data_IF_431901805883
#
_entry.id   IF_431901805883
#
_cell.length_a   1.000
_cell.length_b   1.000
_cell.length_c   1.000
_cell.angle_alpha   90.00
_cell.angle_beta   90.00
_cell.angle_gamma   90.00
#
_symmetry.space_group_name_H-M   'P 1'
#
loop_
_entity.id
_entity.type
_entity.pdbx_description
1 polymer ?
#
# COMPACT_ATOMS: atom_id res chain seq x y z
N UNK A 1 49.35 6.67 44.40
CA UNK A 1 47.96 7.01 44.04
C UNK A 1 48.35 5.73 42.72
N UNK A 2 47.45 4.26 42.73
CA UNK A 2 47.42 4.15 42.08
C UNK A 2 46.63 3.97 41.01
N UNK A 3 46.70 3.93 39.85
CA UNK A 3 45.34 3.93 38.42
C UNK A 3 44.90 2.51 38.16
N UNK A 4 43.67 2.18 38.46
CA UNK A 4 43.44 1.08 38.32
C UNK A 4 43.09 1.17 36.95
N UNK A 5 43.18 0.12 36.04
CA UNK A 5 43.04 -0.09 34.62
C UNK A 5 41.45 -0.30 34.16
N UNK A 6 40.60 0.42 33.54
CA UNK A 6 39.23 -0.19 32.91
C UNK A 6 39.87 -1.30 32.01
N UNK A 7 39.41 -2.17 31.93
CA UNK A 7 39.47 -2.98 31.17
C UNK A 7 37.90 -3.25 30.47
N UNK A 8 37.66 -2.72 28.92
CA UNK A 8 36.09 -2.22 28.08
C UNK A 8 36.35 -4.04 27.49
N UNK A 9 35.69 -5.20 27.64
CA UNK A 9 35.84 -6.44 27.32
C UNK A 9 35.24 -5.61 25.76
N UNK A 10 35.74 -6.05 24.68
CA UNK A 10 34.90 -6.02 23.89
C UNK A 10 34.35 -7.46 22.88
N UNK A 11 33.12 -6.94 23.26
CA UNK A 11 32.49 -8.35 22.36
C UNK A 11 32.45 -8.04 21.35
N UNK A 12 32.88 -9.33 20.68
CA UNK A 12 32.71 -8.96 18.87
C UNK A 12 31.94 -9.62 18.67
N UNK A 13 30.41 -8.98 18.35
CA UNK A 13 29.17 -9.38 17.53
C UNK A 13 29.08 -10.70 16.46
N UNK A 14 30.49 -10.51 15.83
CA UNK A 14 30.74 -11.69 14.37
C UNK A 14 31.03 -12.84 15.60
N UNK A 15 31.74 -12.70 16.44
CA UNK A 15 31.97 -14.30 17.21
C UNK A 15 30.93 -14.98 18.14
N UNK A 16 29.36 -13.83 18.31
CA UNK A 16 28.16 -14.39 18.94
C UNK A 16 27.37 -15.12 17.61
N UNK A 17 27.65 -14.29 16.55
CA UNK A 17 27.11 -14.88 15.53
C UNK A 17 27.62 -16.04 15.01
N UNK A 18 28.71 -16.06 14.52
CA UNK A 18 29.57 -18.15 14.22
C UNK A 18 29.23 -18.53 15.40
N UNK A 19 29.31 -18.80 16.41
CA UNK A 19 28.80 -19.65 17.77
C UNK A 19 26.93 -20.03 18.03
N UNK A 20 26.30 -18.64 17.05
CA UNK A 20 24.79 -18.98 16.92
C UNK A 20 24.23 -20.55 16.02
N UNK A 21 25.39 -20.09 14.98
CA UNK A 21 25.03 -21.01 13.62
C UNK A 21 25.38 -22.35 14.17
N UNK A 22 26.67 -22.13 14.61
CA UNK A 22 27.35 -23.67 15.11
C UNK A 22 26.65 -24.89 15.77
N UNK A 23 26.06 -23.98 16.85
CA UNK A 23 25.17 -24.42 17.97
C UNK A 23 23.41 -25.10 17.31
N UNK A 24 23.10 -23.84 16.16
CA UNK A 24 21.51 -24.17 15.69
C UNK A 24 22.02 -25.75 14.31
N UNK A 25 23.45 -25.29 13.70
CA UNK A 25 23.90 -26.54 13.33
C UNK A 25 24.12 -28.02 13.74
N UNK A 26 24.87 -27.87 14.99
CA UNK A 26 24.75 -29.15 15.77
C UNK A 26 23.34 -29.22 16.58
N UNK A 27 21.94 -28.57 16.61
CA UNK A 27 20.74 -28.97 17.03
C UNK A 27 20.33 -29.70 16.25
N UNK A 28 20.45 -29.15 14.72
CA UNK A 28 19.77 -29.83 13.42
C UNK A 28 20.12 -30.95 13.05
N UNK A 29 21.53 -31.58 13.80
CA UNK A 29 22.01 -32.69 13.21
C UNK A 29 22.05 -33.49 14.23
N UNK A 30 21.87 -33.17 15.30
CA UNK A 30 21.64 -34.04 16.65
C UNK A 30 19.89 -34.46 16.62
N UNK A 31 19.38 -33.38 15.99
CA UNK A 31 17.52 -33.52 16.07
C UNK A 31 17.41 -34.96 14.70
N UNK A 32 18.28 -34.43 13.37
CA UNK A 32 18.38 -35.62 12.42
C UNK A 32 18.57 -36.83 13.01
N UNK A 33 19.42 -37.35 13.78
CA UNK A 33 20.34 -38.42 14.24
C UNK A 33 19.49 -38.90 14.66
N UNK A 34 18.71 -38.39 15.70
CA UNK A 34 17.35 -39.08 16.58
C UNK A 34 16.14 -39.49 15.79
N UNK A 35 16.04 -38.46 14.88
CA UNK A 35 15.08 -38.91 13.64
C UNK A 35 15.31 -39.89 13.33
N UNK A 36 16.42 -40.01 12.58
CA UNK A 36 16.93 -41.27 11.72
C UNK A 36 16.87 -42.58 12.32
N UNK A 37 17.34 -42.35 13.91
CA UNK A 37 17.28 -43.90 14.33
C UNK A 37 15.69 -44.17 15.32
N UNK A 38 15.02 -43.22 14.92
CA UNK A 38 13.55 -43.84 15.37
C UNK A 38 13.34 -45.02 14.78
N UNK A 39 12.77 -46.14 15.63
CA UNK A 39 12.38 -47.52 14.66
C UNK A 39 11.10 -47.44 13.72
N UNK A 40 10.50 -46.41 13.92
CA UNK A 40 9.38 -46.02 12.76
C UNK A 40 10.39 -45.85 11.71
N UNK A 41 11.36 -44.66 11.55
CA UNK A 41 12.63 -44.47 9.91
C UNK A 41 12.88 -45.91 9.88
N UNK A 42 13.68 -46.18 10.58
CA UNK A 42 14.27 -47.79 10.05
C UNK A 42 13.71 -48.59 9.58
N UNK A 43 11.91 -48.99 9.66
CA UNK A 43 11.30 -50.11 8.80
C UNK A 43 10.84 -49.18 7.59
N UNK A 44 10.97 -47.77 7.54
CA UNK A 44 10.63 -47.45 6.10
C UNK A 44 12.08 -47.63 5.32
N UNK A 45 12.85 -47.23 5.80
CA UNK A 45 14.37 -47.03 5.32
C UNK A 45 14.36 -49.15 4.65
N UNK A 46 14.19 -49.93 4.94
CA UNK A 46 14.36 -51.00 4.97
C UNK A 46 13.18 -51.69 3.75
N UNK A 47 12.50 -51.14 4.01
CA UNK A 47 11.10 -50.80 3.20
C UNK A 47 11.58 -50.40 1.32
N UNK A 48 12.17 -49.46 1.74
CA UNK A 48 12.55 -48.75 0.52
C UNK A 48 13.66 -49.08 0.16
N UNK A 49 14.60 -50.19 1.01
CA UNK A 49 15.90 -50.70 0.58
C UNK A 49 15.32 -52.18 -0.15
N UNK A 50 14.24 -52.63 0.05
CA UNK A 50 13.76 -53.89 -0.52
C UNK A 50 13.81 -53.72 -1.97
N UNK A 51 14.26 -55.03 -2.61
CA UNK A 51 13.79 -55.23 -4.49
C UNK A 51 12.95 -55.63 -4.66
N UNK A 52 11.50 -54.98 -3.84
CA UNK A 52 10.05 -55.26 -4.35
C UNK A 52 9.82 -54.26 -5.51
N UNK A 53 9.55 -54.56 -6.59
CA UNK A 53 8.89 -53.70 -7.52
C UNK A 53 7.61 -52.89 -7.03
N UNK A 54 6.96 -53.16 -5.82
CA UNK A 54 5.62 -52.02 -5.73
C UNK A 54 6.90 -51.52 -4.35
N UNK A 55 7.58 -51.68 -3.48
CA UNK A 55 8.54 -50.76 -2.90
C UNK A 55 8.82 -49.78 -3.58
N UNK A 56 9.34 -49.90 -4.68
CA UNK A 56 10.50 -49.03 -5.55
C UNK A 56 8.76 -47.82 -6.22
N UNK A 57 7.70 -48.29 -6.82
CA UNK A 57 6.95 -48.18 -7.44
C UNK A 57 5.84 -46.84 -6.12
N UNK A 58 6.10 -47.40 -4.94
CA UNK A 58 5.28 -46.49 -3.90
C UNK A 58 6.58 -45.41 -2.89
N UNK A 59 7.49 -45.67 -3.46
CA UNK A 59 8.91 -44.48 -3.31
C UNK A 59 8.92 -43.59 -4.19
N UNK A 60 8.85 -43.73 -5.78
CA UNK A 60 8.54 -42.73 -6.48
C UNK A 60 7.51 -41.83 -6.77
N UNK A 61 6.34 -42.67 -6.69
CA UNK A 61 5.08 -42.11 -5.53
C UNK A 61 4.68 -41.05 -4.47
N UNK A 62 5.53 -41.29 -3.99
CA UNK A 62 5.70 -40.73 -2.60
C UNK A 62 6.83 -39.56 -2.72
N UNK A 63 8.06 -39.47 -3.60
CA UNK A 63 9.09 -38.48 -4.06
C UNK A 63 8.18 -37.49 -4.71
N UNK A 64 7.17 -38.00 -5.98
CA UNK A 64 6.25 -37.18 -6.46
C UNK A 64 5.00 -36.74 -5.42
N UNK A 65 4.51 -36.68 -4.90
CA UNK A 65 3.88 -36.06 -3.68
C UNK A 65 4.43 -35.42 -3.32
N UNK A 66 5.83 -35.59 -2.71
CA UNK A 66 6.60 -34.95 -1.43
C UNK A 66 7.25 -33.52 -2.71
N UNK A 67 7.38 -33.51 -3.83
CA UNK A 67 7.84 -33.11 -4.36
C UNK A 67 6.82 -31.59 -5.08
N UNK A 68 5.48 -32.37 -5.48
CA UNK A 68 4.47 -31.29 -5.87
C UNK A 68 4.12 -30.54 -3.94
N UNK A 69 4.02 -30.95 -2.77
CA UNK A 69 4.02 -30.24 -1.70
C UNK A 69 5.14 -29.41 -1.76
N UNK A 70 6.40 -29.54 -2.19
CA UNK A 70 7.03 -28.38 -2.17
C UNK A 70 7.03 -27.61 -3.20
N UNK A 71 6.46 -27.75 -4.04
CA UNK A 71 6.22 -26.51 -4.88
C UNK A 71 5.18 -25.74 -4.38
N UNK A 72 4.24 -26.27 -3.79
CA UNK A 72 3.13 -25.62 -3.56
C UNK A 72 3.45 -24.58 -2.09
N UNK A 73 4.24 -25.25 -1.38
CA UNK A 73 4.47 -24.35 -0.33
C UNK A 73 5.39 -23.60 -0.67
N UNK A 74 6.22 -23.81 -1.61
CA UNK A 74 7.54 -22.86 -1.89
C UNK A 74 7.01 -21.43 -3.04
N UNK A 75 5.68 -22.30 -3.47
CA UNK A 75 4.98 -21.00 -4.32
C UNK A 75 4.09 -19.78 -3.40
N UNK A 76 3.35 -20.35 -2.09
CA UNK A 76 2.51 -19.80 -1.33
C UNK A 76 4.05 -19.12 -0.38
N UNK A 77 5.09 -19.77 -0.12
CA UNK A 77 6.12 -18.70 0.46
C UNK A 77 6.13 -17.46 0.02
N UNK A 78 6.90 -17.59 -1.43
CA UNK A 78 7.39 -16.81 -2.36
C UNK A 78 6.03 -15.64 -2.53
N UNK A 79 4.73 -15.94 -2.74
CA UNK A 79 3.73 -14.90 -2.88
C UNK A 79 3.49 -14.18 -1.31
N UNK A 80 3.52 -14.94 -0.66
CA UNK A 80 3.39 -14.24 0.43
C UNK A 80 4.76 -12.95 1.11
N UNK A 81 6.22 -13.30 0.64
CA UNK A 81 7.26 -12.87 0.92
C UNK A 81 7.28 -11.32 -0.16
N UNK A 82 6.92 -11.58 -1.36
CA UNK A 82 6.47 -10.74 -2.55
C UNK A 82 5.56 -9.92 -2.68
N UNK A 83 4.71 -10.47 -1.65
CA UNK A 83 3.08 -9.63 -2.02
C UNK A 83 3.21 -8.16 -1.19
N UNK A 84 2.60 -7.30 -1.97
CA UNK A 84 2.64 -5.84 -1.92
C UNK A 84 1.85 -5.25 -0.62
N UNK A 85 2.11 -4.76 0.34
CA UNK A 85 1.46 -4.09 1.25
C UNK A 85 -0.10 -3.30 1.15
N UNK A 86 -0.73 -3.92 1.93
CA UNK A 86 -2.60 -4.10 1.62
C UNK A 86 -2.75 -2.32 1.84
N UNK A 87 -1.73 -1.11 2.61
CA UNK A 87 -1.49 -0.21 3.43
C UNK A 87 -0.27 0.15 2.70
N UNK A 88 0.06 0.69 1.63
CA UNK A 88 1.29 1.40 1.62
C UNK A 88 1.52 2.46 1.72
N UNK A 89 2.47 3.00 2.31
CA UNK A 89 2.80 4.28 2.63
C UNK A 89 3.41 5.33 1.23
N UNK A 90 3.00 6.14 0.42
CA UNK A 90 2.94 6.49 -0.64
C UNK A 90 3.80 7.88 -0.37
N UNK A 91 3.46 8.33 0.47
CA UNK A 91 4.49 10.17 1.13
C UNK A 91 5.06 9.55 2.22
N UNK A 92 6.09 9.01 2.77
CA UNK A 92 6.90 9.12 3.86
C UNK A 92 7.44 10.76 4.13
N UNK A 93 7.72 11.23 5.17
CA UNK A 93 7.92 12.84 5.86
C UNK A 93 6.86 13.96 5.56
N UNK A 94 7.87 14.73 5.36
CA UNK A 94 7.21 16.13 5.86
C UNK A 94 7.54 16.06 3.62
N UNK A 95 6.56 17.08 2.56
CA UNK A 95 6.91 17.16 1.23
C UNK A 95 5.83 18.80 1.11
N UNK A 96 6.56 19.45 0.17
CA UNK A 96 6.22 20.76 0.08
C UNK A 96 5.24 20.68 -1.28
N UNK A 97 3.95 20.94 -0.80
CA UNK A 97 3.15 21.15 -1.98
C UNK A 97 3.37 21.59 -3.87
N UNK A 98 4.84 22.63 -3.53
CA UNK A 98 4.82 23.15 -4.63
C UNK A 98 5.40 22.39 -5.48
N UNK A 99 6.07 21.65 -5.21
CA UNK A 99 6.72 20.26 -5.82
C UNK A 99 5.70 19.06 -6.41
N UNK A 100 5.32 19.46 -7.47
CA UNK A 100 4.62 18.16 -7.76
C UNK A 100 5.96 16.45 -7.60
N UNK A 101 5.15 15.77 -7.31
CA UNK A 101 5.52 14.19 -7.35
C UNK A 101 4.07 12.92 -7.95
N UNK A 102 5.28 12.26 -8.57
CA UNK A 102 4.33 11.49 -9.02
C UNK A 102 4.91 9.78 -8.47
N UNK A 103 4.20 8.96 -8.09
CA UNK A 103 4.17 7.60 -7.51
C UNK A 103 3.66 6.79 -8.66
N UNK A 104 4.65 5.90 -9.36
CA UNK A 104 3.94 4.47 -10.50
C UNK A 104 3.05 3.84 -9.79
N UNK A 105 2.65 2.87 -10.04
CA UNK A 105 2.28 1.57 -9.49
C UNK A 105 2.15 0.35 -9.90
N UNK A 106 2.74 0.54 -11.98
CA UNK A 106 3.82 -0.19 -12.18
C UNK A 106 4.85 -0.99 -11.85
N UNK A 107 4.90 -2.83 -11.45
CA UNK A 107 5.88 -2.79 -10.74
C UNK A 107 7.21 -2.47 -11.58
N UNK A 108 7.13 -2.81 -13.03
CA UNK A 108 8.37 -2.68 -13.96
C UNK A 108 9.04 -1.19 -13.49
N UNK A 109 8.47 -0.25 -13.14
CA UNK A 109 9.22 1.09 -12.93
C UNK A 109 10.08 0.94 -11.39
N UNK A 110 11.07 1.19 -11.77
CA UNK A 110 12.13 1.71 -10.32
C UNK A 110 11.22 2.41 -9.56
N UNK A 111 11.45 2.23 -7.99
CA UNK A 111 10.71 2.74 -6.86
C UNK A 111 9.21 3.23 -6.76
N UNK A 112 8.54 1.86 -7.76
CA UNK A 112 7.05 2.01 -8.07
C UNK A 112 6.31 1.06 -6.66
N UNK A 113 5.27 2.09 -6.44
CA UNK A 113 4.17 1.14 -5.36
C UNK A 113 3.38 0.76 -5.79
N UNK A 114 3.00 -0.36 -5.45
CA UNK A 114 1.69 -1.01 -5.84
C UNK A 114 0.32 -0.60 -5.12
N UNK A 115 -0.28 -0.13 -5.56
CA UNK A 115 -1.88 0.41 -4.96
C UNK A 115 -2.50 -0.70 -4.89
N UNK A 116 -3.29 -1.80 -4.30
CA UNK A 116 -4.00 -2.88 -4.46
C UNK A 116 -5.35 -2.80 -4.11
N UNK A 117 -5.81 -3.09 -5.16
CA UNK A 117 -7.73 -2.67 -5.84
C UNK A 117 -8.48 -3.74 -5.34
N UNK A 118 -9.44 -2.69 -4.33
CA UNK A 118 -10.59 -3.88 -3.84
C UNK A 118 -10.75 -5.01 -4.54
N UNK A 119 -10.85 -6.90 -3.42
CA UNK A 119 -11.41 -7.58 -4.15
C UNK A 119 -12.56 -8.50 -3.75
N UNK A 120 -13.24 -8.00 -4.06
CA UNK A 120 -14.57 -9.30 -3.53
C UNK A 120 -15.00 -8.47 -2.24
N UNK A 121 -15.12 -7.46 -2.12
CA UNK A 121 -15.57 -6.67 -0.84
C UNK A 121 -17.13 -6.80 -0.93
N UNK A 122 -18.03 -6.85 0.14
CA UNK A 122 -19.73 -7.18 0.22
C UNK A 122 -19.94 -5.65 -0.29
N UNK A 123 -19.58 -4.83 -0.23
CA UNK A 123 -20.61 -3.33 -0.73
C UNK A 123 -19.47 -3.06 -2.00
N UNK A 124 -19.04 -3.53 -2.80
CA UNK A 124 -17.94 -3.76 -3.93
C UNK A 124 -16.73 -2.90 -3.39
N UNK A 125 -16.87 -1.32 -4.74
CA UNK A 125 -15.20 -0.72 -3.93
C UNK A 125 -15.27 -0.15 -2.85
N UNK A 126 -14.30 -0.82 -2.10
CA UNK A 126 -13.65 -0.62 -0.73
C UNK A 126 -12.31 0.08 -0.35
N UNK A 127 -12.26 1.43 -0.29
CA UNK A 127 -10.78 2.34 -0.34
C UNK A 127 -10.51 2.85 1.04
N UNK A 128 -9.55 3.64 1.79
CA UNK A 128 -9.40 4.37 2.57
C UNK A 128 -7.99 4.92 1.76
N UNK A 129 -8.33 6.27 1.94
CA UNK A 129 -7.27 7.18 1.49
C UNK A 129 -7.05 8.31 2.95
N UNK A 130 -6.00 8.47 3.64
CA UNK A 130 -5.28 9.18 4.54
C UNK A 130 -4.44 9.87 4.60
N UNK A 131 -4.86 10.98 4.42
CA UNK A 131 -3.43 12.44 4.28
C UNK A 131 -3.01 13.40 5.18
N UNK A 132 -2.18 13.54 5.63
CA UNK A 132 -1.46 14.68 6.79
C UNK A 132 -1.60 15.98 5.38
N UNK A 133 -2.01 16.70 6.20
CA UNK A 133 -2.10 18.68 5.26
C UNK A 133 -1.52 19.87 6.18
N UNK A 134 -1.10 20.69 5.62
CA UNK A 134 -0.95 21.68 6.21
C UNK A 134 -1.23 22.69 5.07
N UNK A 135 -2.20 23.67 5.28
CA UNK A 135 -2.66 24.63 4.39
C UNK A 135 -2.27 26.13 4.86
N UNK A 136 -1.01 26.81 4.22
CA UNK A 136 -1.17 27.93 4.96
C UNK A 136 -2.27 29.17 4.48
N UNK A 137 -2.72 29.07 3.55
CA UNK A 137 -3.66 30.06 2.79
C UNK A 137 -4.38 29.08 1.86
N UNK A 138 -5.88 29.53 1.64
CA UNK A 138 -6.68 29.62 0.74
C UNK A 138 -6.44 30.54 0.06
N UNK A 139 -5.73 30.28 -1.91
CA UNK A 139 -5.94 31.75 -2.60
C UNK A 139 -6.78 32.43 -2.25
N UNK A 140 -6.15 33.62 -2.50
CA UNK A 140 -7.06 34.80 -2.79
C UNK A 140 -7.46 34.70 -4.12
N UNK A 141 -8.95 35.68 -3.81
CA UNK A 141 -9.54 35.71 -5.16
C UNK A 141 -9.60 36.70 -5.73
N UNK A 142 -8.95 37.79 -4.87
CA UNK A 142 -8.64 38.81 -5.74
C UNK A 142 -6.88 39.67 -5.77
N UNK A 143 -6.23 38.18 -5.88
CA UNK A 143 -4.62 38.44 -5.86
C UNK A 143 -5.06 39.42 -7.46
N UNK A 144 -3.94 40.06 -7.60
CA UNK A 144 -3.90 40.88 -8.61
C UNK A 144 -2.84 39.94 -9.73
N UNK A 145 -2.08 39.15 -9.00
CA UNK A 145 -1.63 37.91 -10.22
C UNK A 145 -2.25 37.52 -11.32
N UNK A 146 -3.79 36.19 -10.23
CA UNK A 146 -4.75 36.35 -10.84
C UNK A 146 -6.01 36.63 -10.68
N UNK A 147 -6.52 37.33 -11.09
CA UNK A 147 -7.78 37.98 -10.49
C UNK A 147 -8.92 37.00 -10.47
N UNK A 148 -8.59 36.51 -11.88
CA UNK A 148 -10.06 35.09 -11.83
C UNK A 148 -9.57 33.86 -11.94
N UNK A 149 -8.43 33.73 -10.82
CA UNK A 149 -7.94 32.08 -11.01
C UNK A 149 -9.33 31.72 -10.18
N UNK A 150 -9.65 31.16 -11.34
CA UNK A 150 -10.57 29.77 -11.01
C UNK A 150 -10.64 28.63 -11.22
N UNK A 151 -9.12 28.20 -10.85
CA UNK A 151 -8.47 26.82 -10.71
C UNK A 151 -8.32 26.21 -9.38
N UNK A 152 -8.82 24.66 -9.97
CA UNK A 152 -8.28 24.11 -8.58
C UNK A 152 -7.33 23.86 -8.11
N UNK A 153 -6.73 23.73 -6.84
CA UNK A 153 -5.48 23.50 -6.44
C UNK A 153 -4.96 22.25 -6.22
N UNK A 154 -4.12 21.36 -6.66
CA UNK A 154 -4.23 19.98 -6.66
C UNK A 154 -3.31 19.70 -5.55
N UNK A 155 -4.03 18.76 -3.81
CA UNK A 155 -3.64 17.60 -3.82
C UNK A 155 -2.95 16.99 -3.63
N UNK A 156 -3.98 15.31 -4.22
CA UNK A 156 -3.42 14.94 -4.55
C UNK A 156 -4.51 13.91 -5.87
N UNK A 157 -4.16 13.45 -6.56
CA UNK A 157 -5.05 12.23 -7.50
C UNK A 157 -4.87 11.23 -7.27
N UNK A 158 -5.29 9.98 -7.29
CA UNK A 158 -4.98 9.08 -8.44
C UNK A 158 -5.61 8.37 -9.73
N UNK A 159 -4.87 8.63 -10.71
CA UNK A 159 -5.37 8.64 -12.04
C UNK A 159 -4.45 9.26 -13.19
N UNK A 160 -5.00 10.13 -14.27
CA UNK A 160 -4.09 10.38 -14.97
C UNK A 160 -3.18 11.73 -14.09
N UNK A 161 -2.27 12.19 -14.76
CA UNK A 161 -1.25 13.74 -14.21
C UNK A 161 -1.35 14.35 -15.35
N UNK A 162 -2.29 15.00 -16.45
CA UNK A 162 -2.61 15.79 -17.05
C UNK A 162 -3.72 16.76 -16.26
N UNK A 163 -2.90 17.79 -16.01
CA UNK A 163 -3.39 18.80 -15.09
C UNK A 163 -3.67 19.78 -16.32
N UNK A 164 -5.33 20.25 -16.10
CA UNK A 164 -5.82 21.40 -17.37
C UNK A 164 -5.57 22.77 -17.15
N UNK A 165 -5.23 23.44 -17.89
CA UNK A 165 -4.32 24.51 -17.41
C UNK A 165 -5.10 25.62 -17.87
N UNK A 166 -6.16 25.39 -18.71
CA UNK A 166 -7.13 26.17 -19.69
C UNK A 166 -8.66 26.70 -18.78
N UNK A 167 -9.22 27.69 -18.73
CA UNK A 167 -10.51 27.76 -18.46
C UNK A 167 -11.47 26.49 -19.54
N UNK A 168 -11.63 25.59 -19.13
CA UNK A 168 -12.28 23.96 -19.77
C UNK A 168 -13.61 23.80 -18.65
N UNK A 169 -14.61 23.39 -19.41
CA UNK A 169 -15.91 22.98 -18.90
C UNK A 169 -16.08 21.51 -19.34
N UNK A 170 -16.36 20.83 -18.89
CA UNK A 170 -17.00 19.37 -19.07
C UNK A 170 -18.57 18.93 -17.80
N UNK A 171 -19.68 18.98 -19.29
CA UNK A 171 -20.67 19.03 -18.86
C UNK A 171 -21.46 19.97 -17.65
N UNK A 172 -20.64 21.20 -17.92
CA UNK A 172 -20.94 22.54 -17.20
C UNK A 172 -20.45 22.96 -16.24
N UNK A 173 -19.27 21.74 -15.59
CA UNK A 173 -17.91 22.22 -14.39
C UNK A 173 -17.07 22.58 -15.15
N UNK A 174 -16.32 23.18 -14.55
CA UNK A 174 -14.79 23.78 -14.82
C UNK A 174 -14.47 23.16 -14.34
N UNK A 175 -13.24 22.59 -14.91
CA UNK A 175 -12.00 21.57 -14.71
C UNK A 175 -10.80 22.17 -14.83
N UNK A 176 -10.89 23.59 -14.69
CA UNK A 176 -9.29 24.16 -14.78
C UNK A 176 -8.73 23.96 -13.80
N UNK A 177 -7.74 23.70 -13.39
CA UNK A 177 -6.65 22.79 -12.61
C UNK A 177 -6.61 21.57 -12.11
N UNK A 178 -7.67 20.67 -11.84
CA UNK A 178 -7.64 19.49 -12.13
C UNK A 178 -7.22 18.35 -13.33
N UNK A 179 -6.47 17.62 -12.42
CA UNK A 179 -6.03 16.52 -13.24
C UNK A 179 -7.39 15.32 -14.05
N UNK A 180 -7.46 15.82 -15.03
CA UNK A 180 -8.77 15.23 -15.65
C UNK A 180 -8.24 13.96 -17.39
N UNK A 181 -9.11 13.26 -17.66
CA UNK A 181 -10.68 12.82 -16.70
C UNK A 181 -10.45 11.89 -16.00
N UNK A 182 -9.42 10.97 -15.36
CA UNK A 182 -9.65 10.32 -14.21
C UNK A 182 -9.31 10.64 -13.04
N UNK A 183 -9.77 10.67 -11.84
CA UNK A 183 -10.10 10.88 -10.52
C UNK A 183 -10.20 9.65 -10.03
N UNK A 184 -9.65 8.75 -9.06
CA UNK A 184 -10.11 7.47 -8.62
C UNK A 184 -9.56 7.52 -7.48
N UNK A 185 -9.40 8.28 -5.99
CA UNK A 185 -10.23 9.55 -6.01
C UNK A 185 -9.13 10.87 -6.51
N UNK A 186 -9.15 12.58 -6.64
CA UNK A 186 -8.89 13.45 -6.80
C UNK A 186 -9.50 14.32 -5.59
N UNK A 187 -8.74 15.12 -4.61
CA UNK A 187 -8.34 16.03 -4.17
C UNK A 187 -7.52 17.12 -4.29
N UNK A 188 -8.39 18.10 -4.29
CA UNK A 188 -7.88 19.62 -4.60
C UNK A 188 -8.53 20.71 -3.28
N UNK A 189 -8.19 21.81 -3.17
CA UNK A 189 -8.58 23.17 -2.57
C UNK A 189 -9.39 23.57 -3.73
N UNK A 190 -10.54 24.10 -2.83
CA UNK A 190 -11.86 24.79 -4.04
C UNK A 190 -10.69 25.99 -4.64
N UNK A 191 -11.21 26.70 -5.27
CA UNK A 191 -11.04 27.86 -6.16
C UNK A 191 -11.47 29.22 -5.24
N UNK A 192 -12.23 29.39 -4.87
CA UNK A 192 -12.79 30.78 -4.14
C UNK A 192 -13.18 30.40 -2.71
N UNK A 193 -13.21 29.17 -2.14
CA UNK A 193 -14.08 28.93 -0.98
C UNK A 193 -12.87 28.41 -0.03
N UNK A 194 -12.80 28.29 1.22
CA UNK A 194 -12.60 27.40 2.23
C UNK A 194 -12.99 26.26 2.34
N UNK A 195 -12.19 25.41 1.20
CA UNK A 195 -12.89 23.88 1.24
C UNK A 195 -12.07 23.22 0.54
N UNK A 196 -12.15 21.88 0.84
CA UNK A 196 -11.69 20.85 -0.25
C UNK A 196 -12.72 19.88 -0.92
N UNK A 197 -12.04 19.99 -1.85
CA UNK A 197 -13.02 19.14 -3.46
C UNK A 197 -12.69 17.99 -3.44
N UNK A 198 -13.45 16.72 -2.92
CA UNK A 198 -12.81 15.24 -3.30
C UNK A 198 -14.21 14.99 -4.74
N UNK A 199 -13.24 14.79 -5.98
CA UNK A 199 -13.70 14.41 -7.21
C UNK A 199 -13.97 12.99 -6.99
N UNK A 200 -14.48 12.25 -7.78
CA UNK A 200 -14.80 10.82 -7.57
C UNK A 200 -15.49 10.50 -9.23
N UNK A 201 -14.90 9.78 -10.03
CA UNK A 201 -15.20 9.43 -11.25
C UNK A 201 -15.99 8.10 -10.75
N UNK A 202 -17.63 8.26 -11.40
CA UNK A 202 -18.55 7.47 -11.33
C UNK A 202 -18.95 6.59 -12.35
N UNK A 203 -19.66 5.68 -12.37
CA UNK A 203 -20.06 4.90 -14.00
C UNK A 203 -21.06 6.01 -14.89
N UNK A 204 -21.89 7.07 -14.20
CA UNK A 204 -22.53 8.26 -14.77
C UNK A 204 -22.20 9.26 -14.79
N UNK A 205 -21.08 9.51 -14.00
CA UNK A 205 -20.72 11.30 -14.15
C UNK A 205 -18.83 10.55 -13.79
N UNK A 206 -18.59 11.41 -14.93
CA UNK A 206 -16.77 11.95 -14.89
C UNK A 206 -16.41 12.71 -13.70
N UNK A 207 -17.04 13.68 -13.45
CA UNK A 207 -17.20 14.20 -12.24
C UNK A 207 -17.92 14.33 -11.04
N UNK A 208 -18.23 13.73 -10.35
CA UNK A 208 -19.05 13.89 -8.83
C UNK A 208 -18.39 13.89 -7.74
N UNK A 209 -18.01 15.67 -7.38
CA UNK A 209 -18.05 16.09 -6.25
C UNK A 209 -18.47 16.25 -4.67
N UNK A 210 -17.21 16.09 -4.02
CA UNK A 210 -17.33 16.19 -2.65
C UNK A 210 -17.00 16.75 -2.14
N UNK A 211 -17.49 18.03 -1.02
CA UNK A 211 -17.06 19.20 -0.74
C UNK A 211 -16.75 19.48 0.82
N UNK A 212 -15.86 19.34 1.21
CA UNK A 212 -15.94 19.30 2.59
C UNK A 212 -15.81 20.79 2.86
N UNK A 213 -15.98 21.74 3.87
CA UNK A 213 -15.96 23.55 4.02
C UNK A 213 -15.40 23.06 5.74
N UNK A 214 -15.17 24.77 5.79
CA UNK A 214 -14.37 25.12 6.78
C UNK A 214 -13.04 24.65 7.22
N UNK A 215 -12.24 24.08 6.21
CA UNK A 215 -11.07 23.73 6.42
C UNK A 215 -9.87 24.49 7.89
N UNK A 216 -9.35 24.01 8.54
CA UNK A 216 -8.92 24.58 9.71
C UNK A 216 -7.54 24.92 8.41
N UNK A 217 -6.69 26.36 8.78
CA UNK A 217 -6.09 26.83 8.01
C UNK A 217 -4.63 27.62 9.06
N UNK A 218 -3.50 27.41 8.78
CA UNK A 218 -2.40 27.38 9.59
C UNK A 218 -1.84 26.22 10.58
N UNK A 219 -2.61 24.96 10.29
CA UNK A 219 -2.52 23.66 11.63
C UNK A 219 -2.46 22.34 10.20
N UNK A 220 -1.82 21.69 11.09
CA UNK A 220 -1.78 20.14 10.44
C UNK A 220 -3.48 19.78 10.92
N UNK A 221 -3.77 19.12 9.88
CA UNK A 221 -4.91 18.55 9.44
C UNK A 221 -4.56 17.00 8.86
N UNK A 222 -5.75 16.47 9.55
CA UNK A 222 -5.67 14.72 8.81
C UNK A 222 -6.95 14.75 8.27
N UNK A 223 -6.99 14.19 6.95
CA UNK A 223 -7.58 13.94 6.08
C UNK A 223 -8.03 12.78 5.68
N UNK A 224 -9.57 11.94 5.79
CA UNK A 224 -9.84 10.76 5.38
C UNK A 224 -10.68 10.10 4.83
N UNK A 225 -10.57 9.75 3.44
CA UNK A 225 -11.49 9.53 2.33
C UNK A 225 -12.03 8.06 2.75
N UNK A 226 -13.37 7.48 2.93
CA UNK A 226 -13.43 6.29 3.18
C UNK A 226 -14.58 5.59 2.35
N UNK A 227 -14.25 4.85 1.54
CA UNK A 227 -14.93 4.38 0.32
C UNK A 227 -16.27 3.30 0.54
N UNK A 228 -17.18 2.92 0.27
CA UNK A 228 -17.27 1.88 0.83
C UNK A 228 -18.96 1.46 -0.27
N UNK A 229 -18.37 0.80 -1.23
CA UNK A 229 -19.71 0.87 -2.21
C UNK A 229 -20.19 2.19 -3.05
N UNK A 230 -20.85 2.97 -2.61
CA UNK A 230 -21.74 4.59 -3.69
C UNK A 230 -22.01 5.22 -2.42
N UNK A 231 -20.88 5.16 -0.75
CA UNK A 231 -21.19 5.73 0.08
C UNK A 231 -20.11 6.03 0.02
N UNK A 232 -19.50 7.88 0.31
CA UNK A 232 -17.87 8.26 0.91
C UNK A 232 -18.24 9.33 2.13
N UNK A 233 -17.48 8.57 3.44
CA UNK A 233 -17.63 9.19 4.55
C UNK A 233 -16.33 9.61 4.17
N UNK A 234 -16.23 11.29 4.59
CA UNK A 234 -15.09 12.44 4.78
C UNK A 234 -14.74 12.16 6.40
N UNK A 235 -13.77 12.33 7.17
CA UNK A 235 -13.22 12.73 8.43
C UNK A 235 -11.78 14.07 8.28
N UNK A 236 -12.41 14.64 9.04
CA UNK A 236 -11.41 15.62 9.60
C UNK A 236 -10.70 15.80 11.02
N UNK A 237 -9.75 15.60 11.32
CA UNK A 237 -9.36 14.80 12.46
C UNK A 237 -9.99 14.19 13.29
N UNK A 238 -10.28 12.70 12.42
CA UNK A 238 -11.07 11.62 13.11
C UNK A 238 -12.41 12.06 13.37
N UNK A 239 -12.60 12.98 13.19
CA UNK A 239 -14.31 13.31 13.03
C UNK A 239 -15.05 13.48 11.67
N UNK A 240 -16.20 12.54 11.62
CA UNK A 240 -16.92 12.30 9.75
C UNK A 240 -17.91 13.88 9.90
N UNK A 241 -17.04 14.30 8.90
CA UNK A 241 -17.48 16.30 8.37
C UNK A 241 -18.54 15.76 7.44
N UNK A 242 -18.57 14.68 6.74
CA UNK A 242 -19.43 14.65 5.49
C UNK A 242 -19.57 13.11 4.95
N UNK A 243 -20.88 12.79 4.78
CA UNK A 243 -21.23 11.37 4.32
C UNK A 243 -22.03 11.53 3.28
N UNK A 244 -21.31 11.36 2.04
CA UNK A 244 -22.23 11.45 0.71
C UNK A 244 -22.48 10.29 -0.17
N UNK A 245 -23.37 10.03 -0.48
CA UNK A 245 -24.15 9.07 -1.58
C UNK A 245 -23.89 9.49 -2.81
N UNK A 246 -22.79 8.79 -3.80
CA UNK A 246 -22.34 8.37 -5.55
C UNK A 246 -24.32 8.65 -6.06
N UNK A 247 -24.31 9.17 -6.85
CA UNK A 247 -25.83 8.82 -8.22
C UNK A 247 -25.33 7.35 -8.33
N UNK A 248 -24.11 6.97 -9.24
CA UNK A 248 -24.09 5.78 -9.62
C UNK A 248 -22.41 5.04 -8.35
N UNK A 249 -22.54 4.41 -9.07
CA UNK A 249 -21.31 3.78 -8.58
C UNK A 249 -20.17 3.87 -8.97
N UNK A 250 -18.67 4.15 -8.17
CA UNK A 250 -17.62 4.82 -8.20
C UNK A 250 -16.62 3.57 -9.01
N UNK A 251 -15.83 4.47 -9.98
CA UNK A 251 -15.39 3.42 -10.92
C UNK A 251 -13.81 3.72 -10.45
N UNK A 252 -13.30 1.99 -10.28
CA UNK A 252 -12.20 2.03 -10.08
C UNK A 252 -10.92 2.41 -11.04
N UNK A 253 -10.06 3.21 -10.69
CA UNK A 253 -9.44 3.39 -11.53
C UNK A 253 -8.13 2.93 -11.25
N UNK A 254 -7.43 2.83 -12.55
CA UNK A 254 -5.73 1.59 -12.52
C UNK A 254 -4.58 2.25 -13.06
N UNK A 255 -4.83 3.65 -13.42
CA UNK A 255 -3.91 4.87 -13.25
C UNK A 255 -3.29 5.28 -12.10
#
# INVERSE_FOLDING_TARGET
MAYSGFSTGYNNPMADLGKGFANAQAGATGTFNKFRNNRMVSGTTDFLYSNSLVAKVCFLVLIIILFVIAIRLGSRLITWLLSPSKNPILINGLRKGTKAARIYQDPKVADSIPILRSVNEREGLEFTWSVWLYIEKIGDPASSAYPNDSRYRHIFNKGDFQNVQSATTWDGNNVNGMNFPNNGPGMYLSQKKNAIVVVMNTFNNVIEEVEIKDIPINKWINVVLRCQGKKMDTYVNGTIVNRHVFNSVPKQNYG
#
